data_IF_729895218511
#
_entry.id   IF_729895218511
#
_cell.length_a   1.000
_cell.length_b   1.000
_cell.length_c   1.000
_cell.angle_alpha   90.00
_cell.angle_beta   90.00
_cell.angle_gamma   90.00
#
_symmetry.space_group_name_H-M   'P 1'
#
loop_
_entity.id
_entity.type
_entity.pdbx_description
1 polymer ?
#
# COMPACT_ATOMS: atom_id res chain seq x y z
N UNK A 1 23.94 -2.84 11.57
CA UNK A 1 23.11 -1.54 11.49
C UNK A 1 23.15 -0.94 12.23
N UNK A 2 23.15 0.08 12.99
CA UNK A 2 22.87 0.40 14.71
C UNK A 2 22.08 1.49 14.39
N UNK A 3 21.54 2.49 13.27
CA UNK A 3 20.29 2.90 13.04
C UNK A 3 19.72 2.98 11.51
N UNK A 4 18.43 2.84 11.67
CA UNK A 4 17.72 3.16 10.02
C UNK A 4 16.49 3.14 10.31
N UNK A 5 15.87 3.64 9.22
CA UNK A 5 14.21 3.87 9.34
C UNK A 5 13.75 2.74 9.14
N UNK A 6 12.95 1.93 10.03
CA UNK A 6 11.92 0.93 9.81
C UNK A 6 10.52 1.34 9.73
N UNK A 7 10.16 0.44 8.66
CA UNK A 7 8.88 0.59 8.12
C UNK A 7 7.47 0.32 9.78
N UNK A 8 7.06 0.71 9.96
CA UNK A 8 5.84 0.39 11.10
C UNK A 8 5.49 -1.38 11.17
N UNK A 9 5.42 -1.48 10.12
CA UNK A 9 5.31 -2.79 10.09
C UNK A 9 5.87 -4.18 10.64
N UNK A 10 7.19 -3.81 10.43
CA UNK A 10 8.84 -4.26 10.77
C UNK A 10 8.54 -4.12 12.20
N UNK A 11 8.58 -2.79 12.93
CA UNK A 11 8.41 -2.65 14.37
C UNK A 11 7.62 -3.06 14.91
N UNK A 12 6.12 -3.28 14.34
CA UNK A 12 5.21 -4.35 14.94
C UNK A 12 5.56 -5.70 14.90
N UNK A 13 6.38 -6.49 14.14
CA UNK A 13 6.65 -7.90 13.77
C UNK A 13 7.81 -8.37 14.69
N UNK A 14 8.60 -7.29 15.62
CA UNK A 14 9.81 -7.35 16.18
C UNK A 14 9.92 -6.11 17.36
N UNK A 15 8.63 -5.90 17.86
CA UNK A 15 9.01 -4.67 18.63
C UNK A 15 10.13 -4.48 19.89
N UNK A 16 10.58 -5.80 20.19
CA UNK A 16 11.31 -6.00 21.37
C UNK A 16 13.05 -5.92 20.88
N UNK A 17 12.86 -6.05 19.60
CA UNK A 17 14.49 -6.22 18.84
C UNK A 17 15.09 -5.02 18.72
N UNK A 18 13.96 -3.45 19.20
CA UNK A 18 14.20 -2.07 18.51
C UNK A 18 13.91 -1.42 19.70
N UNK A 19 14.36 0.01 19.69
CA UNK A 19 14.12 1.42 20.55
C UNK A 19 13.58 2.15 19.32
N UNK A 20 12.43 2.50 19.68
CA UNK A 20 12.23 4.03 18.98
C UNK A 20 12.72 4.96 19.14
N UNK A 21 13.02 6.03 18.58
CA UNK A 21 13.47 7.32 18.82
C UNK A 21 12.27 8.20 18.96
N UNK A 22 12.31 8.73 20.45
CA UNK A 22 11.42 9.43 20.26
C UNK A 22 11.16 11.32 19.32
N UNK A 23 10.05 11.39 19.08
CA UNK A 23 9.74 12.39 18.54
C UNK A 23 9.80 12.75 17.01
N UNK A 24 10.44 11.28 16.31
CA UNK A 24 10.72 11.21 15.08
C UNK A 24 9.90 9.87 14.43
N UNK A 25 9.67 10.35 13.64
CA UNK A 25 8.59 9.47 12.60
C UNK A 25 8.37 9.47 11.10
N UNK A 26 7.87 8.70 10.22
CA UNK A 26 6.77 9.21 9.07
C UNK A 26 5.61 8.96 9.27
N UNK A 27 4.58 10.05 9.51
CA UNK A 27 3.59 9.88 9.73
C UNK A 27 2.76 11.25 8.50
N UNK A 28 1.42 10.93 8.40
CA UNK A 28 0.76 11.94 7.76
C UNK A 28 -0.73 11.63 8.17
N UNK A 29 -1.64 12.54 8.00
CA UNK A 29 -3.34 12.37 7.98
C UNK A 29 -3.78 12.44 6.56
N UNK A 30 -2.94 12.64 5.84
CA UNK A 30 -3.57 12.31 4.08
C UNK A 30 -1.79 12.36 3.45
N UNK A 31 -1.48 10.60 2.99
CA UNK A 31 -0.76 10.81 2.67
C UNK A 31 -0.80 10.78 1.21
N UNK A 32 -0.30 11.13 0.30
CA UNK A 32 0.29 11.61 -1.21
C UNK A 32 0.43 10.48 -2.29
N UNK A 33 1.31 9.40 -1.36
CA UNK A 33 2.78 8.79 -2.11
C UNK A 33 2.09 7.44 -1.56
N UNK A 34 0.66 6.92 -1.32
CA UNK A 34 0.01 5.32 -1.21
C UNK A 34 -0.81 5.24 -1.37
N UNK A 35 -0.85 5.31 -2.33
CA UNK A 35 -2.21 4.95 -3.57
C UNK A 35 -2.94 4.21 -4.24
N UNK A 36 -4.17 3.81 -4.18
CA UNK A 36 -4.95 2.81 -4.63
C UNK A 36 -5.75 3.21 -5.73
N UNK A 37 -5.44 2.96 -6.85
CA UNK A 37 -5.79 3.06 -8.02
C UNK A 37 -7.04 1.99 -8.71
N UNK A 38 -7.96 2.77 -8.79
CA UNK A 38 -8.87 1.55 -9.07
C UNK A 38 -9.62 1.99 -10.35
N UNK A 39 -10.29 1.83 -11.11
CA UNK A 39 -11.07 1.63 -12.36
C UNK A 39 -12.92 1.52 -12.09
N UNK A 40 -13.18 1.39 -10.69
CA UNK A 40 -14.48 1.09 -9.88
C UNK A 40 -14.22 1.41 -8.69
N UNK A 41 -15.38 1.90 -8.25
CA UNK A 41 -15.29 1.71 -6.87
C UNK A 41 -15.02 0.52 -5.87
N UNK A 42 -14.53 1.09 -4.69
CA UNK A 42 -13.96 0.16 -3.77
C UNK A 42 -14.86 -1.02 -3.47
N UNK A 43 -16.10 -1.10 -2.98
CA UNK A 43 -17.34 -1.94 -3.38
C UNK A 43 -16.75 -2.79 -4.30
N UNK A 44 -16.73 -2.29 -5.23
CA UNK A 44 -16.95 -3.56 -6.41
C UNK A 44 -15.57 -4.79 -6.44
N UNK A 45 -15.12 -4.10 -5.77
CA UNK A 45 -13.21 -4.90 -6.01
C UNK A 45 -12.93 -6.04 -5.13
N UNK A 46 -14.41 -6.66 -4.07
CA UNK A 46 -14.56 -7.42 -3.88
C UNK A 46 -14.11 -9.14 -4.41
N UNK A 47 -12.72 -10.14 -3.66
CA UNK A 47 -12.99 -10.56 -4.67
C UNK A 47 -12.16 -10.82 -5.72
N UNK A 48 -11.50 -9.16 -5.90
CA UNK A 48 -10.75 -9.61 -7.21
C UNK A 48 -9.42 -9.54 -6.39
N UNK A 49 -8.45 -9.44 -7.55
CA UNK A 49 -7.07 -9.26 -7.00
C UNK A 49 -6.44 -8.27 -7.16
N UNK A 50 -6.13 -7.56 -5.93
CA UNK A 50 -5.31 -6.18 -5.97
C UNK A 50 -4.12 -6.16 -6.77
N UNK A 51 -3.15 -5.36 -7.16
CA UNK A 51 -1.70 -5.62 -7.39
C UNK A 51 -0.86 -5.03 -7.32
N UNK A 52 0.03 -5.58 -6.48
CA UNK A 52 1.23 -4.43 -5.64
C UNK A 52 2.33 -3.90 -6.27
N UNK A 53 2.94 -2.90 -5.64
CA UNK A 53 4.48 -2.97 -5.95
C UNK A 53 5.22 -3.66 -4.73
N UNK A 54 5.81 -4.22 -4.97
CA UNK A 54 6.79 -5.29 -4.07
C UNK A 54 7.39 -4.49 -2.97
N UNK A 55 7.08 -3.64 -3.05
CA UNK A 55 8.12 -2.59 -2.18
C UNK A 55 7.40 -2.02 -0.54
N UNK A 56 6.37 -2.74 -0.29
CA UNK A 56 6.52 -2.12 1.16
C UNK A 56 5.52 -3.45 2.05
N UNK A 57 5.53 -4.41 2.97
CA UNK A 57 5.08 -4.91 3.60
C UNK A 57 4.37 -3.92 4.63
N UNK A 58 3.80 -2.74 4.73
CA UNK A 58 3.25 -1.90 5.97
C UNK A 58 2.16 -1.67 5.07
N UNK A 59 2.14 -1.26 3.84
CA UNK A 59 0.75 -0.09 3.03
C UNK A 59 0.16 -1.34 2.52
N UNK A 60 0.40 -3.04 2.38
CA UNK A 60 -0.72 -3.92 1.98
C UNK A 60 -1.27 -4.37 3.05
N UNK A 61 -0.05 -4.59 4.18
CA UNK A 61 -1.18 -5.10 5.47
C UNK A 61 -2.25 -4.03 5.80
N UNK A 62 -1.87 -2.18 5.56
CA UNK A 62 -2.88 -1.63 5.98
C UNK A 62 -3.53 -1.98 4.77
N UNK A 63 -3.72 -2.14 3.92
CA UNK A 63 -4.87 -2.16 2.99
C UNK A 63 -6.25 -3.09 3.42
N UNK A 64 -5.08 -3.96 3.62
CA UNK A 64 -5.92 -5.34 4.11
C UNK A 64 -6.55 -5.12 5.50
N UNK A 65 -6.22 -4.51 6.37
CA UNK A 65 -6.71 -4.21 7.50
C UNK A 65 -7.72 -3.19 7.32
N UNK A 66 -7.51 -1.99 6.33
CA UNK A 66 -9.31 -0.80 5.94
C UNK A 66 -10.08 -2.04 5.23
N UNK A 67 -10.01 -2.92 4.06
CA UNK A 67 -11.10 -3.52 3.25
C UNK A 67 -11.25 -4.43 4.54
N UNK A 68 -10.90 -5.12 5.59
CA UNK A 68 -11.83 -6.04 6.33
C UNK A 68 -12.73 -5.28 7.38
N UNK A 69 -11.80 -4.26 8.15
CA UNK A 69 -12.43 -3.40 8.85
C UNK A 69 -13.71 -2.47 8.62
N UNK A 70 -13.62 -1.81 7.94
CA UNK A 70 -14.31 -1.09 7.31
C UNK A 70 -15.16 -1.42 6.18
N UNK A 71 -14.96 -2.35 5.17
CA UNK A 71 -15.54 -2.70 3.79
C UNK A 71 -16.10 -4.33 4.43
N UNK A 72 -15.66 -4.79 5.19
CA UNK A 72 -16.01 -6.25 5.70
C UNK A 72 -15.89 -7.77 4.92
N UNK A 73 -14.77 -7.13 4.00
CA UNK A 73 -14.32 -8.39 3.16
C UNK A 73 -13.48 -9.72 4.20
N UNK A 74 -13.93 -10.51 3.49
CA UNK A 74 -13.49 -11.74 4.32
C UNK A 74 -12.11 -12.28 4.00
N UNK A 75 -11.88 -11.82 2.96
CA UNK A 75 -10.49 -12.44 1.95
C UNK A 75 -10.31 -11.52 0.85
N UNK A 76 -8.77 -10.95 0.79
CA UNK A 76 -8.36 -10.06 0.29
C UNK A 76 -7.09 -10.44 -0.81
N UNK A 77 -7.41 -10.83 -1.51
CA UNK A 77 -6.27 -11.04 -2.70
C UNK A 77 -5.28 -10.23 -3.47
N UNK A 78 -4.17 -10.11 -3.00
CA UNK A 78 -3.36 -9.13 -3.07
C UNK A 78 -1.99 -9.94 -4.22
N UNK A 79 -0.94 -9.27 -5.24
CA UNK A 79 -0.45 -9.92 -6.05
C UNK A 79 0.85 -9.25 -6.35
N UNK A 80 1.98 -9.03 -6.12
CA UNK A 80 3.03 -9.08 -6.55
C UNK A 80 2.92 -9.25 -8.00
N UNK A 81 2.92 -8.66 -8.83
CA UNK A 81 2.77 -8.86 -10.56
C UNK A 81 4.39 -9.24 -11.28
N UNK A 82 4.83 -9.86 -12.04
CA UNK A 82 5.55 -10.20 -12.71
C UNK A 82 6.11 -9.14 -13.68
N UNK A 83 5.04 -8.66 -14.18
CA UNK A 83 5.30 -7.37 -15.01
C UNK A 83 5.28 -6.06 -15.23
N UNK A 84 5.29 -5.27 -15.11
CA UNK A 84 5.33 -3.69 -14.51
C UNK A 84 4.12 -3.40 -14.02
N UNK A 85 3.96 -2.59 -12.95
CA UNK A 85 2.76 -2.31 -12.77
C UNK A 85 1.72 -1.66 -13.28
N UNK A 86 2.45 -1.04 -14.17
CA UNK A 86 2.06 0.18 -14.61
C UNK A 86 1.23 -0.22 -15.94
N UNK A 87 1.82 -1.15 -16.56
CA UNK A 87 0.89 -1.83 -17.73
C UNK A 87 -0.43 -2.36 -17.02
N UNK A 88 -0.54 -2.81 -15.61
CA UNK A 88 -1.81 -3.23 -15.35
C UNK A 88 -2.63 -2.45 -14.85
N UNK A 89 -2.03 -0.85 -14.60
CA UNK A 89 -2.68 0.16 -14.19
C UNK A 89 -3.26 0.70 -15.68
N UNK A 90 -2.45 0.55 -16.67
CA UNK A 90 -3.02 1.27 -18.01
C UNK A 90 -4.14 0.43 -18.44
N UNK A 91 -4.10 -1.02 -18.16
CA UNK A 91 -5.62 -2.12 -18.16
C UNK A 91 -6.47 -1.96 -17.47
N UNK A 92 -6.50 -0.75 -16.74
CA UNK A 92 -7.73 -0.61 -15.86
C UNK A 92 -7.69 -2.08 -14.84
N UNK A 93 -6.72 -2.36 -14.14
CA UNK A 93 -6.71 -3.52 -13.08
C UNK A 93 -6.44 -2.46 -11.48
N UNK A 94 -6.76 -2.88 -10.67
CA UNK A 94 -6.92 -2.24 -9.11
C UNK A 94 -5.28 -1.90 -8.87
N UNK A 95 -4.44 -1.54 -8.66
CA UNK A 95 -3.27 -1.20 -8.39
C UNK A 95 -2.75 -0.84 -7.03
N UNK A 96 -2.12 -0.67 -5.82
CA UNK A 96 -1.51 -0.06 -4.86
C UNK A 96 -0.02 0.41 -5.31
N UNK A 97 0.11 1.85 -5.50
CA UNK A 97 1.46 2.20 -5.62
C UNK A 97 1.55 2.69 -4.72
N UNK A 98 3.23 3.45 -4.56
CA UNK A 98 3.21 3.80 -3.54
C UNK A 98 4.74 4.38 -3.71
N UNK A 99 5.29 5.42 -2.71
CA UNK A 99 6.49 6.31 -3.01
C UNK A 99 6.12 7.32 -4.46
N UNK A 100 7.33 7.29 -5.24
CA UNK A 100 7.82 8.30 -6.29
C UNK A 100 6.51 7.34 -8.01
N UNK A 101 6.44 6.23 -7.71
CA UNK A 101 5.82 5.76 -8.62
C UNK A 101 4.25 5.99 -8.39
N UNK A 102 3.79 6.06 -7.07
CA UNK A 102 1.95 6.40 -6.87
C UNK A 102 1.99 7.87 -7.23
N UNK A 103 3.02 9.13 -6.76
CA UNK A 103 2.80 10.52 -7.09
C UNK A 103 3.39 10.72 -8.54
N UNK A 104 3.83 10.18 -9.26
CA UNK A 104 3.94 10.39 -10.66
C UNK A 104 2.57 9.66 -11.40
N UNK A 105 1.96 8.45 -10.61
CA UNK A 105 1.20 8.25 -11.25
C UNK A 105 -0.53 8.51 -11.01
N UNK A 106 -0.37 9.44 -9.77
CA UNK A 106 -1.34 10.44 -9.40
C UNK A 106 -1.27 11.60 -10.16
N UNK A 107 -0.16 12.07 -10.62
CA UNK A 107 0.27 13.39 -11.41
C UNK A 107 0.25 13.25 -12.83
N UNK A 108 -1.07 11.62 -13.50
CA UNK A 108 -0.78 10.99 -15.03
C UNK A 108 -2.06 10.70 -15.19
N UNK A 109 -2.87 10.71 -14.06
CA UNK A 109 -4.30 10.02 -13.64
C UNK A 109 -4.74 10.99 -12.54
N UNK A 110 -4.00 12.17 -12.39
CA UNK A 110 -5.12 12.98 -12.14
C UNK A 110 -6.28 13.85 -13.07
N UNK A 111 -7.47 13.57 -12.88
CA UNK A 111 -8.79 13.85 -13.93
C UNK A 111 -8.42 15.52 -13.25
#
# INVERSE_FOLDING_TARGET
MDVSPSSSFEYGCRFRDYVLLPHLSISACSVKSVLLFSPVPIEELEGQCIYLTGESATSVNLLRVLLREYYRWDDVNCLVPEQPIEELLRKKKPVLMIGDRALKAAAQYAD
#
